data_IF_798457877249
#
_entry.id   IF_798457877249
#
_cell.length_a   1.000
_cell.length_b   1.000
_cell.length_c   1.000
_cell.angle_alpha   90.00
_cell.angle_beta   90.00
_cell.angle_gamma   90.00
#
_symmetry.space_group_name_H-M   'P 1'
#
loop_
_entity.id
_entity.type
_entity.pdbx_description
1 polymer ?
#
# COMPACT_ATOMS: atom_id res chain seq x y z
N UNK A 1 -35.86 -25.40 28.93
CA UNK A 1 -34.80 -25.74 28.68
C UNK A 1 -34.10 -25.56 27.15
N UNK A 2 -34.04 -25.29 25.84
CA UNK A 2 -33.86 -24.54 25.08
C UNK A 2 -32.87 -23.40 25.31
N UNK A 3 -34.16 -22.29 25.52
CA UNK A 3 -33.52 -20.96 25.43
C UNK A 3 -32.40 -20.72 26.51
N UNK A 4 -31.69 -21.81 27.58
CA UNK A 4 -31.11 -21.67 28.63
C UNK A 4 -29.84 -21.84 27.45
N UNK A 5 -29.87 -23.00 26.65
CA UNK A 5 -28.50 -23.38 26.24
C UNK A 5 -28.41 -22.45 24.96
N UNK A 6 -29.31 -21.96 24.49
CA UNK A 6 -28.91 -20.55 23.50
C UNK A 6 -28.60 -20.08 24.07
N UNK A 7 -28.77 -19.14 25.22
CA UNK A 7 -28.00 -18.12 25.99
C UNK A 7 -26.73 -18.36 26.32
N UNK A 8 -26.11 -19.62 26.77
CA UNK A 8 -25.09 -20.34 26.97
C UNK A 8 -24.55 -20.32 25.83
N UNK A 9 -24.67 -21.15 24.69
CA UNK A 9 -24.20 -21.04 23.69
C UNK A 9 -23.71 -19.29 23.21
N UNK A 10 -24.28 -18.60 22.98
CA UNK A 10 -24.02 -17.05 22.35
C UNK A 10 -23.35 -16.73 23.54
N UNK A 11 -23.62 -16.80 24.42
CA UNK A 11 -22.07 -15.71 25.56
C UNK A 11 -21.14 -16.94 25.71
N UNK A 12 -20.65 -17.86 25.85
CA UNK A 12 -19.74 -19.03 25.41
C UNK A 12 -18.86 -18.60 23.83
N UNK A 13 -20.10 -18.26 22.41
CA UNK A 13 -18.92 -18.28 21.19
C UNK A 13 -18.31 -16.39 21.68
N UNK A 14 -19.23 -15.53 22.54
CA UNK A 14 -18.87 -14.33 22.69
C UNK A 14 -17.40 -14.00 23.06
N UNK A 15 -17.72 -14.85 24.53
CA UNK A 15 -16.45 -15.27 25.62
C UNK A 15 -14.83 -15.95 24.48
N UNK A 16 -15.19 -16.78 23.65
CA UNK A 16 -14.62 -17.38 22.79
C UNK A 16 -13.59 -16.31 22.05
N UNK A 17 -14.57 -15.95 21.33
CA UNK A 17 -14.61 -14.82 20.10
C UNK A 17 -13.54 -13.46 20.42
N UNK A 18 -13.74 -13.17 21.82
CA UNK A 18 -13.54 -11.47 22.25
C UNK A 18 -11.84 -11.45 22.72
N UNK A 19 -11.17 -12.82 23.00
CA UNK A 19 -9.58 -12.91 23.06
C UNK A 19 -8.71 -12.61 21.67
N UNK A 20 -9.68 -13.66 20.49
CA UNK A 20 -9.20 -13.13 19.09
C UNK A 20 -9.37 -11.73 18.29
N UNK A 21 -10.02 -11.12 19.07
CA UNK A 21 -10.53 -9.55 18.54
C UNK A 21 -9.08 -8.59 18.67
N UNK A 22 -9.04 -9.21 20.10
CA UNK A 22 -7.58 -8.56 20.92
C UNK A 22 -6.38 -8.69 20.33
N UNK A 23 -6.08 -9.68 20.60
CA UNK A 23 -4.74 -10.16 20.09
C UNK A 23 -4.52 -10.08 18.44
N UNK A 24 -5.33 -9.84 17.71
CA UNK A 24 -5.40 -9.18 15.95
C UNK A 24 -4.93 -7.93 15.91
N UNK A 25 -5.74 -7.47 17.41
CA UNK A 25 -5.39 -5.95 16.93
C UNK A 25 -4.11 -5.37 17.87
N UNK A 26 -3.43 -5.87 18.41
CA UNK A 26 -2.37 -5.56 19.46
C UNK A 26 -1.28 -6.33 18.10
N UNK A 27 -1.15 -7.63 17.33
CA UNK A 27 -0.46 -7.58 16.32
C UNK A 27 0.08 -6.80 15.13
N UNK A 28 -1.31 -5.83 14.87
CA UNK A 28 -1.51 -5.06 13.88
C UNK A 28 -1.07 -3.70 14.17
N UNK A 29 -0.84 -3.07 15.58
CA UNK A 29 -0.43 -2.17 16.00
C UNK A 29 0.93 -2.20 16.10
N UNK A 30 1.86 -3.12 16.14
CA UNK A 30 3.21 -3.46 16.33
C UNK A 30 4.15 -3.49 14.97
N UNK A 31 3.09 -3.87 13.86
CA UNK A 31 3.83 -3.55 12.22
C UNK A 31 3.06 -2.41 11.57
N UNK A 32 2.30 -1.69 12.05
CA UNK A 32 1.50 -0.22 11.66
C UNK A 32 1.59 0.99 12.65
N UNK A 33 2.97 1.49 12.28
CA UNK A 33 2.72 2.34 14.01
C UNK A 33 1.65 3.77 13.59
N UNK A 34 0.67 4.10 14.53
CA UNK A 34 -0.07 4.91 14.48
C UNK A 34 -0.13 5.89 15.29
N UNK A 35 0.34 7.00 14.54
CA UNK A 35 0.44 7.93 15.39
C UNK A 35 -0.99 9.03 15.44
N UNK A 36 -1.46 9.21 17.23
CA UNK A 36 -2.70 9.33 17.34
C UNK A 36 -2.83 10.83 17.78
N UNK A 37 -1.66 11.74 17.69
CA UNK A 37 -2.10 13.02 17.47
C UNK A 37 -0.29 13.85 17.14
N UNK A 38 -0.43 15.13 16.71
CA UNK A 38 1.01 15.54 16.47
C UNK A 38 0.76 16.90 17.20
N UNK A 39 1.61 16.88 17.99
CA UNK A 39 1.69 18.29 18.83
C UNK A 39 2.41 19.09 17.74
N UNK A 40 1.52 20.81 17.97
CA UNK A 40 1.69 21.96 16.96
C UNK A 40 2.60 22.78 17.81
N UNK A 41 4.02 22.52 17.07
CA UNK A 41 5.53 22.88 17.83
C UNK A 41 6.13 22.33 17.94
N UNK A 42 6.30 21.05 19.03
CA UNK A 42 6.68 21.05 19.87
C UNK A 42 8.37 20.26 18.88
N UNK A 43 9.04 20.09 17.82
CA UNK A 43 9.67 19.72 17.00
C UNK A 43 9.65 20.65 15.79
N UNK A 44 11.10 21.37 16.18
CA UNK A 44 11.58 22.55 15.35
C UNK A 44 12.11 21.33 13.80
N UNK A 45 12.35 20.00 14.08
CA UNK A 45 12.74 19.17 12.98
C UNK A 45 12.04 18.02 12.08
N UNK A 46 12.41 17.59 11.38
CA UNK A 46 11.33 16.67 10.17
C UNK A 46 11.48 15.24 11.31
N UNK A 47 10.72 14.39 11.69
CA UNK A 47 10.78 13.24 12.13
C UNK A 47 11.30 12.67 11.12
N UNK A 48 12.58 11.36 11.36
CA UNK A 48 13.00 9.94 10.69
C UNK A 48 11.86 9.32 9.82
N UNK A 49 10.83 9.29 10.23
CA UNK A 49 9.99 8.81 9.53
C UNK A 49 8.64 9.44 8.48
N UNK A 50 9.08 10.87 8.85
CA UNK A 50 8.17 11.87 8.17
C UNK A 50 6.72 12.25 8.54
N UNK A 51 6.43 11.24 9.75
CA UNK A 51 5.76 11.14 11.11
C UNK A 51 5.28 13.25 10.81
N UNK A 52 4.13 13.18 11.33
CA UNK A 52 3.37 15.02 11.92
C UNK A 52 3.86 16.08 10.72
N UNK A 53 4.52 15.55 9.49
CA UNK A 53 4.64 16.60 8.81
C UNK A 53 3.45 17.13 8.26
N UNK A 54 2.40 16.65 8.03
CA UNK A 54 0.66 17.01 8.16
C UNK A 54 -0.01 16.90 9.37
N UNK A 55 -0.20 18.10 9.88
CA UNK A 55 -0.71 18.43 11.25
C UNK A 55 -2.27 16.95 11.38
N UNK A 56 -2.83 17.73 9.82
CA UNK A 56 -4.53 16.75 9.64
C UNK A 56 -3.83 15.97 9.58
N UNK A 57 -3.17 15.46 8.77
CA UNK A 57 -3.08 13.84 8.78
C UNK A 57 -1.69 13.46 9.08
N UNK A 58 -1.05 12.96 9.91
CA UNK A 58 0.45 12.22 10.58
C UNK A 58 0.77 11.58 9.55
N UNK A 59 -0.29 10.72 8.85
CA UNK A 59 0.65 9.77 8.46
C UNK A 59 1.08 9.95 6.73
N UNK A 60 0.67 10.69 6.64
CA UNK A 60 0.87 11.38 4.89
C UNK A 60 2.42 11.46 4.51
N UNK A 61 2.81 10.50 3.76
CA UNK A 61 4.03 10.34 3.28
C UNK A 61 5.69 9.65 4.42
N UNK A 62 5.02 8.71 5.55
CA UNK A 62 5.35 8.12 6.25
C UNK A 62 5.76 7.11 5.62
N UNK A 63 6.80 5.96 5.92
CA UNK A 63 7.24 4.91 4.76
C UNK A 63 6.15 3.42 5.64
N UNK A 64 6.05 2.96 4.71
CA UNK A 64 5.79 1.08 4.48
C UNK A 64 4.32 1.39 4.72
N UNK A 65 3.81 2.54 3.14
CA UNK A 65 2.40 2.26 3.73
C UNK A 65 2.34 2.73 1.55
N UNK A 66 1.03 1.92 1.51
CA UNK A 66 0.26 1.80 0.15
C UNK A 66 0.59 3.56 -0.51
N UNK A 67 1.17 3.39 -1.83
CA UNK A 67 1.21 3.91 -2.92
C UNK A 67 -0.11 5.08 -2.90
N UNK A 68 -0.35 6.45 -2.76
CA UNK A 68 -1.37 7.00 -3.35
C UNK A 68 -1.69 6.85 -4.87
N UNK A 69 -2.83 6.31 -5.34
CA UNK A 69 -2.97 6.35 -6.87
C UNK A 69 -3.51 7.39 -7.72
N UNK A 70 -3.21 8.02 -8.35
CA UNK A 70 -3.38 8.91 -9.05
C UNK A 70 -4.78 8.74 -9.81
N UNK A 71 -4.84 7.52 -10.40
CA UNK A 71 -5.46 6.96 -11.68
C UNK A 71 -6.21 5.65 -10.48
N UNK A 72 -7.40 5.04 -10.96
CA UNK A 72 -8.22 3.43 -10.94
C UNK A 72 -7.12 2.65 -11.17
N UNK A 73 -6.65 1.68 -10.63
CA UNK A 73 -6.10 0.94 -10.98
C UNK A 73 -6.57 -0.46 -11.88
N UNK A 74 -5.88 -0.40 -12.63
CA UNK A 74 -6.12 -1.86 -14.03
C UNK A 74 -6.20 -3.07 -13.40
N UNK A 75 -6.50 -4.10 -12.74
CA UNK A 75 -6.17 -5.20 -13.28
C UNK A 75 -7.45 -6.36 -14.14
N UNK A 76 -7.05 -7.57 -14.62
CA UNK A 76 -7.58 -8.27 -15.34
C UNK A 76 -8.86 -8.88 -14.43
N UNK A 77 -8.73 -9.26 -13.25
CA UNK A 77 -9.94 -9.48 -12.56
C UNK A 77 -10.68 -8.19 -11.87
N UNK A 78 -9.92 -6.71 -11.59
CA UNK A 78 -10.53 -5.97 -11.13
C UNK A 78 -9.46 -5.70 -9.49
N UNK A 79 -8.96 -6.56 -9.38
CA UNK A 79 -8.41 -7.02 -8.00
C UNK A 79 -6.74 -7.19 -7.79
N UNK A 80 -6.17 -7.95 -8.31
CA UNK A 80 -4.84 -8.43 -8.09
C UNK A 80 -4.52 -9.04 -9.71
N UNK A 81 -4.84 -9.63 -10.30
CA UNK A 81 -4.37 -10.19 -11.75
C UNK A 81 -3.55 -8.96 -12.58
N UNK A 82 -2.66 -9.09 -13.26
CA UNK A 82 -2.25 -8.71 -14.47
C UNK A 82 -3.12 -8.03 -15.18
N UNK A 83 -2.82 -6.45 -15.98
CA UNK A 83 -3.82 -6.45 -16.65
C UNK A 83 -4.04 -6.59 -18.19
N UNK A 84 -5.48 -7.08 -18.72
CA UNK A 84 -5.56 -7.88 -20.49
C UNK A 84 -5.50 -6.75 -21.20
N UNK A 85 -5.19 -6.54 -22.39
CA UNK A 85 -5.52 -5.61 -23.41
C UNK A 85 -6.82 -5.30 -23.56
N UNK A 86 -7.10 -4.34 -24.19
CA UNK A 86 -8.22 -3.91 -24.34
C UNK A 86 -9.05 -5.10 -25.38
N UNK A 87 -8.37 -5.44 -25.97
CA UNK A 87 -9.48 -6.62 -26.43
C UNK A 87 -9.51 -7.94 -25.75
N UNK A 88 -9.11 -8.31 -24.45
CA UNK A 88 -9.06 -8.68 -23.79
C UNK A 88 -8.47 -10.10 -23.84
N UNK A 89 -7.27 -9.64 -24.66
CA UNK A 89 -6.41 -10.90 -24.52
C UNK A 89 -5.15 -10.54 -23.67
N UNK A 90 -4.58 -11.49 -23.47
CA UNK A 90 -3.22 -11.37 -22.28
C UNK A 90 -1.76 -10.52 -23.09
N UNK A 91 -1.65 -9.58 -21.66
CA UNK A 91 -0.45 -8.41 -23.10
C UNK A 91 0.63 -9.36 -23.16
N UNK A 92 1.15 -8.58 -24.37
CA UNK A 92 2.62 -9.33 -24.77
C UNK A 92 3.65 -9.32 -23.63
N UNK A 93 4.61 -10.75 -24.27
CA UNK A 93 5.84 -10.27 -23.16
C UNK A 93 6.77 -9.20 -23.42
N UNK A 94 6.83 -9.11 -21.80
CA UNK A 94 7.73 -7.50 -21.54
C UNK A 94 8.96 -8.02 -22.43
N UNK A 95 9.91 -9.40 -22.56
CA UNK A 95 11.38 -9.21 -22.77
C UNK A 95 10.71 -9.30 -24.68
N UNK A 96 9.70 -9.61 -25.35
CA UNK A 96 9.16 -9.54 -26.42
C UNK A 96 9.50 -7.94 -26.98
N UNK A 97 8.41 -7.43 -26.36
CA UNK A 97 8.48 -6.04 -25.99
C UNK A 97 9.52 -5.40 -26.26
N UNK A 98 10.41 -5.02 -25.24
CA UNK A 98 11.82 -4.82 -24.92
C UNK A 98 12.63 -4.87 -25.97
N UNK A 99 12.72 -5.95 -26.50
CA UNK A 99 13.81 -6.68 -27.83
C UNK A 99 13.10 -5.99 -29.58
N UNK A 100 12.06 -5.58 -29.46
CA UNK A 100 11.09 -4.66 -30.56
C UNK A 100 11.13 -3.22 -30.55
N UNK A 101 11.51 -3.01 -29.02
CA UNK A 101 11.34 -1.25 -29.31
C UNK A 101 12.45 -0.81 -28.84
N UNK A 102 13.49 -1.28 -27.57
CA UNK A 102 14.66 -0.57 -27.24
C UNK A 102 15.83 -1.68 -27.71
N UNK A 103 16.24 -0.69 -29.11
CA UNK A 103 17.64 -1.57 -29.51
C UNK A 103 19.22 -0.93 -28.74
N UNK A 104 20.02 -1.62 -28.35
CA UNK A 104 21.57 -1.21 -28.20
C UNK A 104 22.03 -0.08 -28.95
N UNK A 105 21.65 1.25 -28.78
CA UNK A 105 22.32 2.10 -29.49
C UNK A 105 22.95 3.18 -28.51
N UNK A 106 24.42 3.02 -28.78
CA UNK A 106 24.54 4.11 -27.40
C UNK A 106 24.72 5.44 -28.54
N UNK A 107 23.93 6.74 -28.08
CA UNK A 107 23.82 8.12 -28.97
C UNK A 107 24.32 8.83 -27.33
N UNK A 108 25.58 9.49 -27.08
CA UNK A 108 25.52 10.77 -26.12
C UNK A 108 25.08 11.53 -26.32
N UNK A 109 24.56 12.10 -25.01
CA UNK A 109 24.47 13.14 -24.70
C UNK A 109 25.14 14.42 -24.87
N UNK A 110 24.81 15.63 -25.83
CA UNK A 110 25.59 16.79 -25.86
C UNK A 110 25.13 18.16 -24.42
N UNK A 111 24.22 17.84 -24.32
CA UNK A 111 23.58 18.94 -23.62
C UNK A 111 23.74 18.46 -21.91
N UNK A 112 24.01 17.05 -21.60
CA UNK A 112 23.46 16.74 -19.92
C UNK A 112 24.83 16.09 -20.07
N UNK A 113 25.86 16.63 -18.91
CA UNK A 113 26.99 15.27 -18.05
C UNK A 113 25.79 14.25 -17.58
N UNK A 114 27.34 12.91 -17.24
CA UNK A 114 26.47 12.13 -16.15
C UNK A 114 25.94 12.53 -15.07
N UNK A 115 26.02 13.20 -14.35
CA UNK A 115 25.67 13.67 -13.24
C UNK A 115 24.18 13.76 -13.46
N UNK A 116 23.55 14.41 -14.54
CA UNK A 116 21.76 14.24 -14.55
C UNK A 116 21.75 13.19 -14.06
N UNK A 117 22.32 11.81 -14.81
CA UNK A 117 21.73 10.46 -14.81
C UNK A 117 21.32 9.85 -13.06
N UNK A 118 22.51 10.45 -12.15
CA UNK A 118 23.25 10.24 -10.70
C UNK A 118 21.87 11.03 -10.00
N UNK A 119 21.78 12.06 -10.29
CA UNK A 119 21.26 12.86 -9.22
C UNK A 119 19.24 12.50 -9.37
N UNK A 120 19.22 11.91 -10.84
CA UNK A 120 17.58 11.19 -10.88
C UNK A 120 17.86 10.27 -10.13
N UNK A 121 18.90 8.94 -10.00
CA UNK A 121 18.47 8.20 -8.93
C UNK A 121 18.66 8.29 -7.50
N UNK A 122 19.36 9.59 -7.05
CA UNK A 122 19.30 9.59 -6.09
C UNK A 122 18.07 9.97 -5.16
N UNK A 123 17.29 11.45 -6.19
CA UNK A 123 16.09 11.35 -6.04
C UNK A 123 15.20 10.53 -6.16
N UNK A 124 15.17 9.91 -7.17
CA UNK A 124 14.10 8.49 -6.76
C UNK A 124 14.31 7.20 -5.78
N UNK A 125 15.52 7.29 -4.97
CA UNK A 125 15.70 6.55 -4.05
C UNK A 125 15.38 7.47 -2.42
N UNK A 126 15.08 8.77 -2.65
CA UNK A 126 15.35 8.88 -1.10
C UNK A 126 13.41 9.31 -1.58
N UNK A 127 12.92 9.62 -2.73
CA UNK A 127 11.11 9.34 -2.99
C UNK A 127 10.29 8.15 -2.90
N UNK A 128 10.75 7.25 -2.99
CA UNK A 128 10.09 5.63 -2.93
C UNK A 128 11.52 4.78 -3.12
N UNK A 129 10.60 3.55 -2.57
CA UNK A 129 11.11 2.23 -2.79
C UNK A 129 10.01 1.50 -2.46
N UNK A 130 9.74 0.34 -3.50
CA UNK A 130 8.87 -0.71 -3.69
C UNK A 130 8.87 -2.02 -3.32
N UNK A 131 9.26 -2.26 -2.11
CA UNK A 131 9.17 -3.90 -0.82
C UNK A 131 8.71 -4.57 -1.95
N UNK A 132 9.55 -5.96 -2.27
CA UNK A 132 9.65 -7.32 -2.55
C UNK A 132 8.34 -8.04 -1.33
N UNK A 133 7.69 -8.36 -2.59
CA UNK A 133 6.13 -8.76 -2.06
C UNK A 133 6.22 -10.29 -0.93
N UNK A 134 7.30 -10.68 -0.57
CA UNK A 134 7.55 -11.40 0.49
C UNK A 134 7.78 -10.41 1.85
N UNK A 135 7.97 -9.44 1.92
CA UNK A 135 7.71 -8.71 3.17
C UNK A 135 6.96 -8.26 2.99
N UNK A 136 5.48 -8.65 3.23
CA UNK A 136 3.69 -8.48 3.30
C UNK A 136 3.33 -7.74 4.56
N UNK A 137 4.23 -6.67 4.87
CA UNK A 137 3.57 -5.33 5.69
C UNK A 137 2.61 -4.39 5.33
N UNK A 138 1.41 -4.35 4.87
CA UNK A 138 0.75 -3.00 4.09
C UNK A 138 0.42 -2.25 5.66
N UNK A 139 1.18 -1.24 5.85
CA UNK A 139 0.69 -0.67 6.84
C UNK A 139 -1.10 0.81 6.09
N UNK A 140 -2.06 0.44 6.16
CA UNK A 140 -2.98 1.41 5.58
C UNK A 140 -4.27 0.98 5.64
N UNK A 141 -5.36 1.43 6.63
CA UNK A 141 -6.31 1.73 6.15
C UNK A 141 -6.58 2.95 5.22
N UNK A 142 -6.34 2.12 4.06
CA UNK A 142 -7.27 2.81 2.73
C UNK A 142 -7.93 2.39 2.08
N UNK A 143 -9.35 2.26 2.23
CA UNK A 143 -10.04 1.23 1.75
C UNK A 143 -9.98 0.88 0.63
N UNK A 144 -9.20 -0.66 0.07
CA UNK A 144 -9.65 -1.49 -1.23
C UNK A 144 -11.00 -1.78 -1.23
N UNK A 145 -11.79 -0.93 -2.22
CA UNK A 145 -13.10 -0.92 -2.30
C UNK A 145 -13.90 -2.03 -1.64
N UNK A 146 -14.77 -2.07 -0.20
CA UNK A 146 -15.31 -2.82 0.38
C UNK A 146 -16.20 -2.65 1.17
N UNK A 147 -17.17 -1.38 0.73
CA UNK A 147 -18.38 -0.75 1.15
C UNK A 147 -18.98 -0.36 -0.16
N UNK A 148 -19.97 -1.35 -1.11
CA UNK A 148 -20.96 -0.79 -1.32
C UNK A 148 -21.62 -1.67 -2.77
N UNK A 149 -21.25 -3.01 -2.48
CA UNK A 149 -22.10 -4.13 -3.47
C UNK A 149 -21.91 -5.57 -2.95
N UNK A 150 -22.71 -5.45 -1.40
CA UNK A 150 -23.72 -6.44 -1.08
C UNK A 150 -25.05 -5.96 -0.86
N UNK A 151 -25.93 -5.16 -1.31
CA UNK A 151 -27.29 -5.17 -1.67
C UNK A 151 -27.56 -4.91 -3.21
N UNK A 152 -28.25 -6.01 -3.94
CA UNK A 152 -28.86 -5.47 -5.11
C UNK A 152 -28.83 -6.91 -5.92
N UNK A 153 -29.24 -7.73 -5.10
CA UNK A 153 -29.84 -9.19 -5.56
C UNK A 153 -30.90 -9.99 -4.34
#
# INVERSE_FOLDING_TARGET
>A
MYAIVLHVKRVLVCLLLLPCCSLVRTAVAAVCPTVASCDEGNTPYRSMDGSCNSLYNPLYGTPYRPYRRLLPAKYGDGVAEPAHMSSGRPMPNARQLSMALFGEVERPDGGSTIINMQFGQLVAHDMSFTADGKLGFECGEFFFVRERFKSLR
#
